data_IF_319479377942
#
_entry.id   IF_319479377942
#
_cell.length_a   1.000
_cell.length_b   1.000
_cell.length_c   1.000
_cell.angle_alpha   90.00
_cell.angle_beta   90.00
_cell.angle_gamma   90.00
#
_symmetry.space_group_name_H-M   'P 1'
#
loop_
_entity.id
_entity.type
_entity.pdbx_description
1 polymer ?
#
# COMPACT_ATOMS: atom_id res chain seq x y z
N UNK A 1 26.62 8.50 20.00
CA UNK A 1 25.93 7.40 20.06
C UNK A 1 25.52 7.13 18.59
N UNK A 2 26.77 6.21 17.60
CA UNK A 2 26.38 5.89 16.22
C UNK A 2 25.09 5.12 16.46
N UNK A 3 24.15 5.33 15.20
CA UNK A 3 23.36 4.23 14.80
C UNK A 3 23.58 3.66 13.74
N UNK A 4 23.55 1.99 13.72
CA UNK A 4 23.80 1.59 12.65
C UNK A 4 23.25 1.58 11.91
N UNK A 5 23.51 1.49 10.62
CA UNK A 5 23.02 1.97 9.43
C UNK A 5 22.12 0.74 8.69
N UNK A 6 22.05 -0.35 9.04
CA UNK A 6 21.35 -1.69 8.98
C UNK A 6 20.04 -1.37 9.62
N UNK A 7 19.86 -0.26 11.15
CA UNK A 7 18.26 0.37 12.03
C UNK A 7 17.69 1.19 10.97
N UNK A 8 18.06 1.59 9.63
CA UNK A 8 17.56 2.65 8.65
C UNK A 8 17.34 1.73 7.54
N UNK A 9 17.67 0.44 7.37
CA UNK A 9 16.64 -0.05 6.17
C UNK A 9 15.34 -0.53 6.49
N UNK A 10 14.32 0.20 5.62
CA UNK A 10 13.08 -0.13 5.61
C UNK A 10 12.98 -1.57 5.22
N UNK A 11 12.51 -2.66 6.09
CA UNK A 11 12.30 -3.93 5.50
C UNK A 11 11.34 -3.65 3.96
N UNK A 12 11.91 -4.07 2.93
CA UNK A 12 10.57 -3.93 1.61
C UNK A 12 9.29 -4.97 1.98
N UNK A 13 9.30 -5.99 2.81
CA UNK A 13 8.22 -6.71 2.46
C UNK A 13 8.63 -8.58 1.78
N UNK A 14 7.55 -9.22 1.75
CA UNK A 14 7.63 -10.36 0.82
C UNK A 14 8.08 -9.82 -0.56
N UNK A 15 8.73 -10.29 -1.26
CA UNK A 15 8.33 -10.57 -3.06
C UNK A 15 7.34 -10.43 -3.62
N UNK A 16 6.17 -11.52 -2.78
CA UNK A 16 5.00 -11.45 -3.74
C UNK A 16 4.19 -10.63 -4.05
N UNK A 17 4.53 -8.90 -3.00
CA UNK A 17 3.70 -8.02 -3.01
C UNK A 17 4.02 -7.59 -4.27
N UNK A 18 5.67 -7.53 -5.02
CA UNK A 18 5.76 -7.03 -5.87
C UNK A 18 5.75 -7.49 -7.59
N UNK A 19 4.39 -8.80 -7.22
CA UNK A 19 4.62 -10.05 -8.65
C UNK A 19 3.26 -9.01 -8.86
N UNK A 20 3.79 -9.23 -11.02
CA UNK A 20 2.62 -9.07 -11.13
C UNK A 20 1.26 -9.32 -11.37
N UNK A 21 1.35 -10.87 -11.39
CA UNK A 21 0.38 -11.87 -10.82
C UNK A 21 -0.88 -11.08 -10.19
N UNK A 22 -0.18 -10.77 -8.15
CA UNK A 22 -0.39 -10.70 -7.15
C UNK A 22 -1.18 -9.44 -7.17
N UNK A 23 -0.76 -8.20 -8.03
CA UNK A 23 -1.13 -6.95 -8.30
C UNK A 23 -2.35 -7.26 -9.05
N UNK A 24 -2.60 -7.54 -9.73
CA UNK A 24 -3.91 -8.23 -10.84
C UNK A 24 -4.89 -8.68 -9.99
N UNK A 25 -4.40 -9.67 -8.51
CA UNK A 25 -5.26 -10.20 -8.14
C UNK A 25 -5.57 -8.49 -7.28
N UNK A 26 -4.66 -8.47 -6.58
CA UNK A 26 -5.24 -6.77 -5.79
C UNK A 26 -6.42 -5.93 -6.48
N UNK A 27 -6.12 -5.56 -7.99
CA UNK A 27 -6.99 -4.68 -8.79
C UNK A 27 -8.09 -5.60 -8.56
N UNK A 28 -8.61 -6.76 -9.12
CA UNK A 28 -9.58 -7.19 -9.05
C UNK A 28 -10.25 -7.45 -7.96
N UNK A 29 -9.65 -7.22 -7.01
CA UNK A 29 -10.49 -7.43 -5.39
C UNK A 29 -10.85 -6.40 -4.57
N UNK A 30 -10.45 -4.95 -5.11
CA UNK A 30 -10.13 -3.77 -4.75
C UNK A 30 -11.81 -3.57 -4.08
N UNK A 31 -13.09 -3.80 -4.66
CA UNK A 31 -14.60 -3.83 -4.06
C UNK A 31 -14.61 -4.24 -2.97
N UNK A 32 -13.57 -5.67 -2.96
CA UNK A 32 -13.80 -6.71 -1.37
C UNK A 32 -12.76 -6.06 -0.44
N UNK A 33 -11.67 -5.67 -0.83
CA UNK A 33 -10.93 -5.10 0.13
C UNK A 33 -11.63 -3.87 0.68
N UNK A 34 -12.29 -2.90 -0.05
CA UNK A 34 -13.47 -1.87 0.69
C UNK A 34 -14.42 -2.48 1.75
N UNK A 35 -14.95 -3.16 1.58
CA UNK A 35 -15.98 -4.20 1.99
C UNK A 35 -15.30 -4.73 3.41
N UNK A 36 -14.23 -5.38 3.40
CA UNK A 36 -13.64 -5.92 4.97
C UNK A 36 -12.56 -5.17 5.39
N UNK A 37 -13.31 -3.95 5.49
CA UNK A 37 -13.14 -2.97 6.59
C UNK A 37 -11.95 -1.95 6.36
N UNK A 38 -11.94 -1.69 5.10
CA UNK A 38 -10.95 -0.32 4.83
C UNK A 38 -11.37 0.86 5.17
N UNK A 39 -10.14 1.46 5.97
CA UNK A 39 -10.20 2.62 7.06
C UNK A 39 -10.35 4.29 6.29
N UNK A 40 -10.95 5.13 6.49
CA UNK A 40 -10.90 6.24 6.20
C UNK A 40 -9.76 6.99 7.15
N UNK A 41 -8.36 7.47 6.25
CA UNK A 41 -7.49 7.92 7.17
C UNK A 41 -7.51 9.46 6.41
N UNK A 42 -7.36 10.56 7.43
CA UNK A 42 -7.40 11.52 7.32
C UNK A 42 -5.94 12.29 6.78
N UNK A 43 -5.52 13.04 5.88
CA UNK A 43 -4.17 13.33 5.61
C UNK A 43 -4.27 15.25 5.59
N UNK A 44 -3.56 15.16 7.56
CA UNK A 44 -3.13 16.67 6.92
C UNK A 44 -2.68 17.89 5.99
N UNK A 45 -3.09 18.66 5.51
CA UNK A 45 -3.18 19.85 4.66
C UNK A 45 -1.53 20.20 4.37
N UNK A 46 -1.25 20.30 5.24
CA UNK A 46 0.75 20.52 5.29
C UNK A 46 1.00 19.07 4.95
N UNK A 47 0.90 18.17 4.92
CA UNK A 47 1.76 17.07 4.52
C UNK A 47 1.03 16.75 3.04
N UNK A 48 -0.05 16.78 2.98
CA UNK A 48 -0.32 16.89 1.54
C UNK A 48 0.42 17.91 0.39
N UNK A 49 0.33 19.10 1.00
CA UNK A 49 1.60 20.04 0.16
C UNK A 49 3.10 19.49 0.27
N UNK A 50 3.30 19.49 1.09
CA UNK A 50 4.91 19.16 1.38
C UNK A 50 5.16 17.80 0.50
N UNK A 51 4.34 16.44 0.65
CA UNK A 51 4.74 15.37 -0.17
C UNK A 51 3.75 15.54 -1.66
N UNK A 52 3.78 16.57 -1.90
CA UNK A 52 2.84 16.80 -3.09
C UNK A 52 3.30 16.23 -4.67
N UNK A 53 3.23 15.20 -4.76
CA UNK A 53 3.93 14.49 -6.44
C UNK A 53 4.84 13.32 -5.73
N UNK A 54 4.70 12.95 -4.26
CA UNK A 54 5.37 11.51 -3.67
C UNK A 54 4.25 11.06 -2.52
N UNK A 55 3.35 10.32 -3.23
CA UNK A 55 2.57 9.25 -2.52
C UNK A 55 3.02 8.28 -1.27
N UNK A 56 4.38 7.87 -2.14
CA UNK A 56 4.80 6.60 -1.16
C UNK A 56 5.92 7.37 -0.05
N UNK A 57 5.78 8.36 -0.49
CA UNK A 57 6.53 9.37 0.67
C UNK A 57 5.70 9.48 2.25
N UNK A 58 4.37 9.89 1.68
CA UNK A 58 3.51 10.51 2.65
C UNK A 58 3.10 9.36 3.43
N UNK A 59 2.59 8.03 2.47
CA UNK A 59 2.75 7.08 2.87
C UNK A 59 3.64 6.36 4.35
N UNK A 60 5.21 6.62 4.24
CA UNK A 60 5.72 5.86 5.02
C UNK A 60 6.06 6.95 5.80
N UNK A 61 5.15 7.96 5.69
CA UNK A 61 5.35 9.13 7.06
C UNK A 61 4.36 9.04 7.78
N UNK A 62 3.31 8.39 7.44
CA UNK A 62 2.11 8.06 8.00
C UNK A 62 1.80 6.44 8.62
N UNK A 63 3.34 5.33 8.41
CA UNK A 63 3.33 4.53 9.35
C UNK A 63 3.53 3.37 8.33
N UNK A 64 3.11 3.44 7.08
CA UNK A 64 2.37 2.20 6.33
C UNK A 64 4.05 1.79 5.62
N UNK A 65 3.77 0.43 5.69
CA UNK A 65 5.02 -0.51 4.93
C UNK A 65 5.10 -0.47 3.66
N UNK A 66 6.04 -0.09 2.71
CA UNK A 66 6.07 -0.40 1.60
C UNK A 66 5.43 -1.26 0.57
N UNK A 67 5.29 -2.66 1.08
CA UNK A 67 4.35 -3.79 0.40
C UNK A 67 3.27 -3.28 0.20
N UNK A 68 2.43 -2.09 1.01
CA UNK A 68 1.27 -2.30 0.91
C UNK A 68 1.00 -0.82 0.50
N UNK A 69 1.73 0.16 -0.50
CA UNK A 69 1.34 1.20 -0.64
C UNK A 69 0.85 1.33 -2.33
N UNK A 70 0.97 0.12 -2.76
CA UNK A 70 0.51 -0.16 -4.10
C UNK A 70 -0.89 -0.78 -4.04
N UNK A 71 -1.38 -1.51 -2.62
CA UNK A 71 -3.06 -1.55 -2.28
C UNK A 71 -3.76 -0.50 -1.80
N UNK A 72 -3.10 0.20 -1.42
CA UNK A 72 -4.02 1.65 -1.13
C UNK A 72 -4.03 2.44 -2.11
N UNK A 73 -3.43 2.65 -3.00
CA UNK A 73 -3.03 3.22 -4.55
C UNK A 73 -4.04 2.86 -5.31
N UNK A 74 -4.29 1.89 -5.17
CA UNK A 74 -5.63 1.25 -6.31
C UNK A 74 -6.92 1.37 -5.55
N UNK A 75 -6.87 1.71 -4.01
CA UNK A 75 -7.95 1.63 -3.45
C UNK A 75 -8.28 2.69 -4.01
N UNK A 76 -7.48 3.29 -3.74
CA UNK A 76 -8.22 5.19 -3.85
C UNK A 76 -8.29 5.84 -5.63
N UNK A 77 -8.25 4.53 -6.37
CA UNK A 77 -7.85 4.63 -8.02
C UNK A 77 -6.84 6.37 -8.20
N UNK A 78 -5.69 5.96 -7.46
CA UNK A 78 -4.64 6.65 -8.14
C UNK A 78 -3.55 5.68 -9.05
N UNK A 79 -3.40 6.19 -10.38
CA UNK A 79 -2.75 5.99 -11.30
C UNK A 79 -1.18 5.78 -11.17
N UNK A 80 -0.87 6.42 -10.30
CA UNK A 80 0.75 6.15 -9.53
C UNK A 80 1.51 7.27 -8.66
N UNK A 81 2.66 6.84 -8.34
CA UNK A 81 2.66 6.94 -7.08
C UNK A 81 2.82 8.69 -7.30
N UNK A 82 3.33 9.33 -8.35
CA UNK A 82 3.28 11.06 -8.53
C UNK A 82 1.98 11.65 -8.83
N UNK A 83 0.64 10.72 -8.47
CA UNK A 83 -0.27 11.26 -8.67
C UNK A 83 -0.78 11.92 -7.22
N UNK A 84 -0.34 12.49 -6.23
CA UNK A 84 -0.27 12.97 -4.83
C UNK A 84 -0.71 14.06 -5.01
N UNK A 85 -1.83 14.98 -5.42
CA UNK A 85 -2.72 16.34 -5.51
C UNK A 85 -2.43 17.12 -3.91
N UNK A 86 -2.67 18.39 -3.70
CA UNK A 86 -2.13 19.30 -2.65
C UNK A 86 -3.61 19.21 -1.55
N UNK A 87 -4.81 18.78 -2.62
CA UNK A 87 -6.51 18.77 -2.76
C UNK A 87 -6.75 17.43 -1.86
N UNK A 88 -5.54 16.25 -1.62
CA UNK A 88 -5.34 15.21 -0.82
C UNK A 88 -5.89 15.42 0.48
N UNK A 89 -6.95 15.04 0.84
CA UNK A 89 -7.14 15.26 2.39
C UNK A 89 -8.02 14.15 2.89
N UNK A 90 -8.36 12.94 2.66
CA UNK A 90 -8.33 11.88 2.80
C UNK A 90 -8.22 10.40 2.12
N UNK A 91 -7.47 9.34 2.55
CA UNK A 91 -6.90 8.22 2.32
C UNK A 91 -7.76 7.39 2.35
N UNK A 92 -8.36 6.21 1.86
CA UNK A 92 -9.03 4.81 2.20
C UNK A 92 -7.51 3.88 2.44
N UNK A 93 -7.86 3.04 3.41
CA UNK A 93 -6.34 2.59 3.31
C UNK A 93 -7.08 0.81 3.87
N UNK A 94 -6.52 -0.25 3.51
CA UNK A 94 -7.48 -1.12 3.18
C UNK A 94 -6.65 -2.02 4.73
N UNK A 95 -7.70 -2.59 5.23
CA UNK A 95 -6.97 -3.47 6.77
C UNK A 95 -5.86 -4.82 6.02
N UNK A 96 -4.93 -4.83 7.17
CA UNK A 96 -3.85 -5.25 6.80
C UNK A 96 -4.31 -7.11 6.40
N UNK A 97 -5.13 -7.50 7.56
CA UNK A 97 -5.67 -8.70 7.46
C UNK A 97 -6.10 -9.08 6.00
N UNK A 98 -7.30 -8.27 5.24
CA UNK A 98 -7.56 -8.29 3.89
C UNK A 98 -6.45 -8.66 3.22
N UNK A 99 -5.46 -8.47 3.32
CA UNK A 99 -4.18 -8.24 1.93
C UNK A 99 -3.59 -9.69 2.63
N UNK A 100 -3.24 -9.58 3.15
CA UNK A 100 -2.56 -11.07 4.15
C UNK A 100 -3.14 -12.28 3.56
N UNK A 101 -5.29 -12.48 3.65
CA UNK A 101 -5.90 -13.15 3.10
C UNK A 101 -5.67 -13.54 1.59
N UNK A 102 -5.72 -12.39 0.65
CA UNK A 102 -5.08 -12.42 -0.60
C UNK A 102 -3.90 -13.08 -0.93
N UNK A 103 -3.06 -12.70 -0.23
CA UNK A 103 -1.92 -13.61 -0.40
C UNK A 103 -1.47 -14.76 -0.24
N UNK A 104 -2.45 -15.44 1.16
CA UNK A 104 -2.30 -16.71 1.38
C UNK A 104 -3.06 -17.49 0.59
N UNK A 105 -4.15 -17.01 -0.32
CA UNK A 105 -5.15 -17.56 -1.36
C UNK A 105 -4.09 -17.58 -2.65
N UNK A 106 -3.24 -16.66 -2.99
CA UNK A 106 -2.35 -16.29 -4.32
C UNK A 106 -1.42 -17.36 -3.76
N UNK A 107 -0.86 -17.69 -2.97
CA UNK A 107 0.20 -18.49 -2.71
C UNK A 107 -0.12 -20.29 -3.40
N UNK A 108 -1.79 -20.41 -2.45
CA UNK A 108 -1.97 -21.42 -2.73
C UNK A 108 -2.43 -21.69 -4.27
N UNK A 109 -2.84 -20.91 -4.62
CA UNK A 109 -3.09 -21.53 -6.29
C UNK A 109 -1.87 -21.03 -7.02
N UNK A 110 -0.83 -20.35 -7.01
CA UNK A 110 0.61 -20.13 -7.33
C UNK A 110 0.95 -22.06 -7.24
N UNK A 111 1.11 -22.66 -6.07
CA UNK A 111 1.49 -23.82 -5.70
C UNK A 111 0.78 -24.94 -6.49
N UNK A 112 -0.15 -24.45 -7.17
CA UNK A 112 -1.47 -25.84 -7.94
C UNK A 112 -1.03 -26.16 -9.41
N UNK A 113 -0.56 -24.66 -9.85
CA UNK A 113 -0.29 -24.63 -11.39
C UNK A 113 1.76 -25.04 -11.68
N UNK A 114 2.24 -25.48 -10.67
CA UNK A 114 3.70 -26.06 -10.85
C UNK A 114 3.48 -27.53 -10.94
#
# INVERSE_FOLDING_TARGET
MAMPINALMMTEGESVFYDDAFRRMLETHVIWMKEQGAEMVTVEPHDALKYKGDLFGLLIKMGYAPQYHYAIMILNEISGPQSNTESLRSLLVPAQQAIDLLRARFKIVAKRTT
#
